data_IF_900159667575
#
_entry.id   IF_900159667575
#
_cell.length_a   1.000
_cell.length_b   1.000
_cell.length_c   1.000
_cell.angle_alpha   90.00
_cell.angle_beta   90.00
_cell.angle_gamma   90.00
#
_symmetry.space_group_name_H-M   'P 1'
#
loop_
_entity.id
_entity.type
_entity.pdbx_description
1 polymer ?
#
# COMPACT_ATOMS: atom_id res chain seq x y z
N UNK A 1 -11.79 9.40 -22.11
CA UNK A 1 -11.48 7.96 -22.09
C UNK A 1 -11.31 7.89 -20.15
N UNK A 2 -12.82 6.96 -19.84
CA UNK A 2 -12.86 6.54 -18.54
C UNK A 2 -11.76 5.50 -17.94
N UNK A 3 -11.20 6.31 -16.66
CA UNK A 3 -10.37 5.48 -15.98
C UNK A 3 -10.25 4.28 -15.89
N UNK A 4 -9.68 3.29 -16.07
CA UNK A 4 -9.84 2.29 -16.29
C UNK A 4 -9.57 1.83 -14.80
N UNK A 5 -8.59 2.81 -13.46
CA UNK A 5 -8.87 2.02 -12.38
C UNK A 5 -9.83 2.64 -11.24
N UNK A 6 -10.85 3.02 -11.87
CA UNK A 6 -12.46 3.68 -11.46
C UNK A 6 -12.99 2.76 -10.62
N UNK A 7 -13.22 2.31 -8.85
CA UNK A 7 -13.95 1.67 -8.40
C UNK A 7 -15.32 1.99 -8.61
N UNK A 8 -16.04 1.23 -8.75
CA UNK A 8 -17.87 1.03 -9.30
C UNK A 8 -18.11 -0.21 -7.78
N UNK A 9 -18.94 0.93 -7.00
CA UNK A 9 -19.41 -0.09 -5.98
C UNK A 9 -20.69 0.27 -6.14
N UNK A 10 -21.06 -1.13 -5.98
CA UNK A 10 -22.95 -1.69 -5.78
C UNK A 10 -23.97 -0.55 -5.09
N UNK A 11 -25.08 -0.49 -5.32
CA UNK A 11 -25.81 -0.06 -4.53
C UNK A 11 -26.16 -0.98 -3.74
N UNK A 12 -26.09 -1.66 -3.50
CA UNK A 12 -26.39 -3.33 -2.23
C UNK A 12 -25.51 -3.01 -1.27
N UNK A 13 -24.11 -2.70 -1.75
CA UNK A 13 -23.92 -2.40 0.06
C UNK A 13 -24.47 -1.88 1.31
N UNK A 14 -24.43 -2.34 2.34
CA UNK A 14 -25.05 -1.93 2.98
C UNK A 14 -23.97 -2.98 4.50
N UNK A 15 -24.72 -2.31 5.56
CA UNK A 15 -24.29 -3.10 6.75
C UNK A 15 -25.28 -3.84 7.08
N UNK A 16 -25.07 -5.17 7.36
CA UNK A 16 -25.61 -6.17 8.05
C UNK A 16 -25.97 -6.42 9.36
N UNK A 17 -26.99 -6.02 10.11
CA UNK A 17 -26.51 -6.91 11.78
C UNK A 17 -27.76 -7.99 12.01
N UNK A 18 -26.91 -9.14 12.61
CA UNK A 18 -27.54 -9.87 13.49
C UNK A 18 -27.29 -10.54 14.60
N UNK A 19 -28.12 -9.81 15.51
CA UNK A 19 -27.94 -10.07 17.19
C UNK A 19 -27.16 -9.20 17.51
N UNK A 20 -26.49 -9.32 18.15
CA UNK A 20 -25.24 -8.04 18.74
C UNK A 20 -24.08 -8.02 17.73
N UNK A 21 -23.84 -8.47 16.66
CA UNK A 21 -23.40 -8.74 15.79
C UNK A 21 -23.43 -7.91 14.37
N UNK A 22 -22.21 -6.71 14.16
CA UNK A 22 -22.74 -5.94 12.78
C UNK A 22 -21.49 -6.53 11.74
N UNK A 23 -21.75 -6.41 10.26
CA UNK A 23 -20.63 -6.87 9.03
C UNK A 23 -20.73 -5.79 8.29
N UNK A 24 -20.05 -5.60 7.48
CA UNK A 24 -20.17 -3.79 6.29
C UNK A 24 -19.87 -5.13 5.13
N UNK A 25 -21.31 -5.41 4.60
CA UNK A 25 -20.88 -6.20 3.24
C UNK A 25 -20.50 -4.80 1.66
N UNK A 26 -19.03 -5.14 1.60
CA UNK A 26 -18.93 -4.26 0.17
C UNK A 26 -19.10 -5.37 -1.08
N UNK A 27 -19.19 -4.41 -2.31
CA UNK A 27 -19.40 -5.34 -3.61
C UNK A 27 -18.95 -3.72 -4.55
N UNK A 28 -17.68 -4.40 -5.20
CA UNK A 28 -17.15 -3.40 -6.09
C UNK A 28 -16.69 -3.97 -7.24
N UNK A 29 -16.13 -2.79 -7.84
CA UNK A 29 -15.33 -3.30 -9.86
C UNK A 29 -14.76 -2.67 -10.36
N UNK A 30 -13.94 -2.73 -10.89
CA UNK A 30 -13.14 -1.99 -11.71
C UNK A 30 -14.56 -1.86 -13.18
N UNK A 31 -14.24 -0.75 -14.04
CA UNK A 31 -14.64 -1.07 -14.91
C UNK A 31 -14.95 -2.02 -16.19
N UNK A 32 -15.17 -2.58 -16.46
CA UNK A 32 -15.46 -3.85 -17.37
C UNK A 32 -14.88 -5.31 -16.77
N UNK A 33 -14.66 -5.00 -15.70
CA UNK A 33 -14.80 -6.36 -14.91
C UNK A 33 -15.76 -7.11 -14.03
N UNK A 34 -15.56 -8.79 -13.20
CA UNK A 34 -16.85 -8.89 -12.50
C UNK A 34 -16.80 -8.46 -11.28
N UNK A 35 -18.06 -8.37 -10.46
CA UNK A 35 -17.70 -7.53 -9.40
C UNK A 35 -17.29 -8.69 -8.25
N UNK A 36 -16.73 -7.72 -7.36
CA UNK A 36 -15.74 -8.74 -5.78
C UNK A 36 -16.45 -8.53 -4.84
N UNK A 37 -16.95 -9.74 -3.77
CA UNK A 37 -17.17 -9.61 -2.64
C UNK A 37 -16.59 -9.69 -1.73
N UNK A 38 -16.75 -8.61 -0.34
CA UNK A 38 -16.05 -8.09 0.67
C UNK A 38 -16.92 -8.14 1.59
N UNK A 39 -16.27 -9.12 2.52
CA UNK A 39 -17.10 -8.31 4.02
C UNK A 39 -15.95 -8.15 5.11
N UNK A 40 -16.17 -6.78 5.68
CA UNK A 40 -15.58 -6.33 6.86
C UNK A 40 -16.42 -6.29 8.25
N UNK A 41 -15.37 -6.91 9.03
CA UNK A 41 -16.58 -7.20 10.85
C UNK A 41 -16.34 -5.76 11.58
N UNK A 42 -16.82 -6.06 12.61
CA UNK A 42 -16.52 -4.37 13.41
C UNK A 42 -14.99 -4.71 14.16
N UNK A 43 -14.03 -5.48 14.17
CA UNK A 43 -13.15 -5.69 14.27
C UNK A 43 -12.07 -5.18 13.15
N UNK A 44 -12.39 -4.48 12.22
CA UNK A 44 -11.69 -4.33 10.74
C UNK A 44 -11.06 -5.95 10.23
N UNK A 45 -11.45 -6.77 10.37
CA UNK A 45 -11.31 -8.14 9.30
C UNK A 45 -11.85 -8.26 8.42
N UNK A 46 -11.35 -8.30 7.05
CA UNK A 46 -12.11 -8.32 5.98
C UNK A 46 -11.69 -10.13 5.70
N UNK A 47 -12.84 -10.58 4.93
CA UNK A 47 -13.19 -11.68 4.78
C UNK A 47 -13.63 -11.13 3.19
N UNK A 48 -13.04 -11.73 1.73
CA UNK A 48 -12.78 -11.54 0.23
C UNK A 48 -12.78 -12.98 -0.22
N UNK A 49 -13.98 -13.00 -0.97
CA UNK A 49 -14.86 -13.99 -1.70
C UNK A 49 -13.81 -14.52 -2.81
N UNK A 50 -12.65 -15.12 -3.22
CA UNK A 50 -12.31 -15.34 -4.26
C UNK A 50 -12.69 -16.02 -5.41
N UNK A 51 -14.35 -16.34 -5.48
CA UNK A 51 -15.23 -16.81 -6.82
C UNK A 51 -15.64 -14.67 -7.22
N UNK A 52 -15.50 -14.73 -8.36
CA UNK A 52 -15.55 -13.53 -9.10
C UNK A 52 -17.39 -13.55 -9.46
N UNK A 53 -17.87 -12.40 -9.84
CA UNK A 53 -19.89 -12.63 -9.33
C UNK A 53 -20.01 -11.78 -10.35
N UNK A 54 -20.46 -12.33 -11.83
CA UNK A 54 -21.22 -11.75 -13.05
C UNK A 54 -21.98 -10.20 -12.91
N UNK A 55 -22.82 -10.41 -11.72
CA UNK A 55 -24.06 -9.46 -10.84
C UNK A 55 -23.39 -9.47 -9.52
N UNK A 56 -23.82 -8.03 -9.40
CA UNK A 56 -23.46 -7.59 -7.78
C UNK A 56 -24.76 -8.30 -6.59
N UNK A 57 -25.63 -8.58 -7.30
CA UNK A 57 -26.72 -9.54 -7.03
C UNK A 57 -26.36 -10.55 -6.32
N UNK A 58 -25.67 -11.21 -7.33
CA UNK A 58 -24.56 -12.44 -7.16
C UNK A 58 -24.04 -12.83 -6.17
N UNK A 59 -22.94 -11.20 -5.77
CA UNK A 59 -22.36 -11.23 -5.04
C UNK A 59 -22.88 -10.92 -3.54
N UNK A 60 -24.17 -10.08 -3.43
CA UNK A 60 -25.00 -9.94 -2.19
C UNK A 60 -25.69 -11.16 -1.57
N UNK A 61 -25.92 -11.97 -2.59
CA UNK A 61 -26.51 -13.49 -2.22
C UNK A 61 -25.56 -13.88 -1.90
N UNK A 62 -24.78 -14.37 -2.22
CA UNK A 62 -23.75 -14.92 -1.88
C UNK A 62 -23.01 -15.21 -0.12
N UNK A 63 -22.65 -14.02 0.31
CA UNK A 63 -22.57 -12.93 1.32
C UNK A 63 -24.06 -13.25 2.52
N UNK A 64 -24.92 -12.92 1.83
CA UNK A 64 -26.16 -13.53 2.44
C UNK A 64 -26.12 -15.07 3.05
N UNK A 65 -25.84 -15.89 1.86
CA UNK A 65 -25.64 -17.16 1.71
C UNK A 65 -24.87 -17.84 2.80
N UNK A 66 -23.67 -17.47 3.29
CA UNK A 66 -23.03 -17.79 4.05
C UNK A 66 -23.32 -17.06 5.69
N UNK A 67 -23.98 -16.06 5.53
CA UNK A 67 -24.39 -15.45 6.79
C UNK A 67 -25.40 -16.85 7.42
N UNK A 68 -26.44 -17.09 6.25
CA UNK A 68 -27.35 -18.03 6.82
C UNK A 68 -26.70 -19.16 7.09
N UNK A 69 -25.25 -19.93 6.60
CA UNK A 69 -25.00 -21.13 6.24
C UNK A 69 -24.43 -21.08 7.71
N UNK A 70 -23.31 -20.38 7.66
CA UNK A 70 -22.32 -20.77 8.33
C UNK A 70 -22.65 -19.40 9.81
N UNK A 71 -23.42 -18.82 9.52
CA UNK A 71 -23.42 -17.70 11.05
C UNK A 71 -23.00 -16.08 10.72
N UNK A 72 -23.38 -15.42 10.88
CA UNK A 72 -22.24 -14.00 11.23
C UNK A 72 -21.40 -14.43 11.34
N UNK A 73 -20.72 -15.05 12.70
CA UNK A 73 -20.12 -15.11 13.19
C UNK A 73 -18.96 -15.80 12.77
N UNK A 74 -19.33 -16.59 11.71
CA UNK A 74 -17.94 -16.96 10.93
C UNK A 74 -17.27 -15.71 9.96
N UNK A 75 -17.97 -14.82 9.95
CA UNK A 75 -17.14 -13.56 9.21
C UNK A 75 -16.46 -12.65 10.18
N UNK A 76 -16.49 -12.91 11.15
CA UNK A 76 -15.69 -12.37 12.57
C UNK A 76 -14.69 -13.03 12.73
N UNK A 77 -13.38 -12.09 13.08
CA UNK A 77 -12.04 -12.58 13.07
C UNK A 77 -11.88 -12.72 14.53
N UNK A 78 -10.78 -13.11 14.89
CA UNK A 78 -10.17 -13.07 16.37
C UNK A 78 -10.17 -11.32 16.45
N UNK A 79 -10.57 -10.72 17.89
CA UNK A 79 -10.51 -9.34 18.13
C UNK A 79 -8.76 -9.29 17.73
N UNK A 80 -8.58 -8.36 17.13
CA UNK A 80 -7.07 -7.49 17.59
C UNK A 80 -6.85 -7.22 18.70
N UNK A 81 -5.51 -7.79 19.68
CA UNK A 81 -5.31 -8.06 20.92
C UNK A 81 -5.55 -6.41 21.60
N UNK A 82 -6.41 -5.95 22.40
CA UNK A 82 -7.22 -5.10 23.51
C UNK A 82 -5.87 -3.69 23.64
N UNK A 83 -4.59 -3.78 22.76
CA UNK A 83 -3.83 -2.58 22.83
C UNK A 83 -4.04 -2.03 21.25
N UNK A 84 -4.53 -2.33 20.48
CA UNK A 84 -5.39 -1.72 19.15
C UNK A 84 -6.53 -1.23 19.56
N UNK A 85 -7.34 -1.13 20.50
CA UNK A 85 -8.87 -0.99 20.46
C UNK A 85 -8.73 0.77 21.08
N UNK A 86 -8.06 1.36 20.85
CA UNK A 86 -7.88 2.77 21.44
C UNK A 86 -7.60 3.43 20.17
N UNK A 87 -7.10 3.23 18.77
CA UNK A 87 -6.75 3.47 17.70
C UNK A 87 -7.76 4.42 17.41
N UNK A 88 -7.75 5.54 17.10
CA UNK A 88 -8.75 6.41 16.32
C UNK A 88 -8.35 5.62 14.99
N UNK A 89 -9.20 4.47 14.56
CA UNK A 89 -9.09 4.17 13.27
C UNK A 89 -8.81 5.20 12.38
N UNK A 90 -8.01 6.14 11.53
CA UNK A 90 -8.37 6.61 10.58
C UNK A 90 -9.39 6.71 9.31
N UNK A 91 -9.88 7.08 9.00
CA UNK A 91 -11.12 7.30 8.39
C UNK A 91 -10.02 6.75 7.13
N UNK A 92 -10.22 5.56 6.22
CA UNK A 92 -10.37 4.89 5.26
C UNK A 92 -10.64 6.16 3.85
N UNK A 93 -11.33 6.89 4.12
CA UNK A 93 -10.93 8.31 3.58
C UNK A 93 -10.35 8.90 3.62
N UNK A 94 -9.44 9.04 4.75
CA UNK A 94 -8.39 10.31 5.21
C UNK A 94 -7.12 9.76 4.79
N UNK A 95 -6.90 8.63 4.41
CA UNK A 95 -5.85 7.87 4.01
C UNK A 95 -5.70 7.41 2.61
N UNK A 96 -6.61 8.20 2.23
CA UNK A 96 -6.46 7.76 0.47
C UNK A 96 -6.48 9.14 0.08
N UNK A 97 -6.43 10.54 1.16
CA UNK A 97 -5.84 11.30 0.58
C UNK A 97 -4.97 12.24 0.62
N UNK A 98 -4.44 12.77 -0.60
CA UNK A 98 -3.02 13.07 -0.60
C UNK A 98 -2.55 14.19 0.43
N UNK A 99 -1.05 14.64 0.89
CA UNK A 99 -1.50 15.67 2.34
C UNK A 99 -1.08 17.03 1.05
N UNK A 100 -2.03 17.90 1.86
CA UNK A 100 -1.85 19.44 1.91
C UNK A 100 -0.53 19.60 1.62
N UNK A 101 -0.14 21.35 0.97
CA UNK A 101 1.22 22.04 1.34
C UNK A 101 1.78 22.02 2.55
N UNK A 102 0.56 21.98 3.61
CA UNK A 102 0.34 22.90 4.78
C UNK A 102 0.60 21.13 5.28
N UNK A 103 0.61 20.08 5.34
CA UNK A 103 0.98 19.00 6.27
C UNK A 103 2.13 18.53 5.71
N UNK A 104 2.23 18.82 4.23
CA UNK A 104 3.98 18.85 4.35
C UNK A 104 4.97 19.55 4.86
N UNK A 105 4.78 20.74 4.98
CA UNK A 105 5.21 21.67 6.03
C UNK A 105 4.92 21.06 7.44
N UNK A 106 4.21 21.01 7.93
CA UNK A 106 4.26 20.19 9.12
C UNK A 106 4.90 18.56 9.54
N UNK A 107 5.25 18.01 8.82
CA UNK A 107 5.56 16.56 8.32
C UNK A 107 7.00 16.81 8.35
N UNK A 108 7.65 17.58 7.48
CA UNK A 108 9.01 18.55 7.18
C UNK A 108 9.66 18.75 8.94
N UNK A 109 8.85 19.72 9.23
CA UNK A 109 8.95 20.60 10.76
C UNK A 109 9.56 19.49 11.82
N UNK A 110 8.24 18.47 11.86
CA UNK A 110 8.67 17.04 12.88
C UNK A 110 9.92 16.60 12.16
N UNK A 111 9.79 15.98 11.12
CA UNK A 111 11.04 14.94 10.92
C UNK A 111 12.42 15.89 11.31
N UNK A 112 12.27 17.20 11.20
CA UNK A 112 13.69 18.51 11.52
C UNK A 112 14.30 18.62 13.06
N UNK A 113 12.79 18.36 14.05
CA UNK A 113 12.71 18.75 15.24
C UNK A 113 13.54 18.48 16.12
N UNK A 114 13.92 18.70 17.40
CA UNK A 114 14.69 18.26 18.40
C UNK A 114 13.63 16.84 19.21
N UNK A 115 12.52 16.46 18.69
CA UNK A 115 11.51 15.72 18.99
C UNK A 115 12.39 14.09 18.13
N UNK A 116 13.01 14.05 17.26
CA UNK A 116 13.89 13.12 16.46
C UNK A 116 15.48 13.14 16.36
N UNK A 117 16.20 12.18 16.19
CA UNK A 117 17.11 11.98 16.28
C UNK A 117 17.97 12.68 14.92
N UNK A 118 19.51 12.68 14.94
CA UNK A 118 20.12 13.01 13.72
C UNK A 118 19.93 12.46 12.65
N UNK A 119 19.39 10.87 13.32
CA UNK A 119 19.84 9.81 11.95
C UNK A 119 18.25 9.44 11.42
N UNK A 120 17.36 10.65 11.85
CA UNK A 120 15.97 10.75 11.28
C UNK A 120 15.83 11.12 9.60
N UNK A 121 15.30 10.32 8.64
CA UNK A 121 15.11 10.59 7.71
C UNK A 121 14.90 12.35 7.21
N UNK A 122 15.16 13.13 6.85
CA UNK A 122 14.80 14.26 6.19
C UNK A 122 13.78 13.72 5.10
N UNK A 123 12.80 15.36 4.83
CA UNK A 123 11.40 14.84 4.26
C UNK A 123 11.69 13.90 2.83
N UNK A 124 12.47 14.65 1.56
CA UNK A 124 13.42 14.54 0.49
C UNK A 124 13.54 12.86 0.75
N UNK A 125 14.64 12.53 1.39
CA UNK A 125 15.31 11.33 2.20
C UNK A 125 13.69 10.12 1.80
N UNK A 126 12.81 10.79 3.06
CA UNK A 126 12.09 9.62 3.39
C UNK A 126 10.75 9.59 1.94
N UNK A 127 10.70 10.55 1.07
CA UNK A 127 10.11 10.36 -0.36
C UNK A 127 10.66 9.20 -0.96
N UNK A 128 11.61 9.30 -1.13
CA UNK A 128 13.00 8.44 -1.87
C UNK A 128 12.59 7.15 -1.46
N UNK A 129 13.12 6.56 0.24
CA UNK A 129 12.74 5.47 0.62
C UNK A 129 11.64 4.54 0.74
N UNK A 130 10.18 5.64 0.62
CA UNK A 130 8.82 5.04 0.41
C UNK A 130 9.07 5.26 -1.05
N UNK A 131 9.24 5.68 -1.68
CA UNK A 131 9.48 5.05 -3.43
C UNK A 131 9.93 3.87 -3.63
N UNK A 132 11.29 3.87 -3.51
CA UNK A 132 11.51 2.25 -3.33
C UNK A 132 11.00 1.14 -2.84
N UNK A 133 10.29 1.23 -1.81
CA UNK A 133 9.26 0.53 -1.26
C UNK A 133 8.08 0.20 -2.08
N UNK A 134 7.93 1.45 -2.47
CA UNK A 134 6.30 1.42 -3.67
C UNK A 134 7.01 0.46 -5.04
N UNK A 135 7.57 0.78 -5.70
CA UNK A 135 8.12 0.40 -6.96
C UNK A 135 9.30 -1.06 -6.83
N UNK A 136 9.33 -1.14 -5.62
CA UNK A 136 10.05 -2.37 -5.70
C UNK A 136 9.39 -4.14 -5.84
N UNK A 137 10.06 -5.09 -5.91
CA UNK A 137 9.99 -6.34 -6.32
C UNK A 137 8.87 -7.39 -5.34
N UNK A 138 8.91 -6.55 -3.83
CA UNK A 138 8.48 -7.20 -2.66
C UNK A 138 7.99 -6.03 -1.81
N UNK A 139 6.42 -6.67 -1.81
CA UNK A 139 5.73 -6.09 -0.31
C UNK A 139 6.24 -6.28 0.85
N UNK A 140 6.49 -4.77 1.25
CA UNK A 140 7.06 -4.89 2.72
C UNK A 140 5.67 -4.41 3.73
N UNK A 141 5.77 -5.14 4.95
CA UNK A 141 4.66 -4.86 6.13
C UNK A 141 5.22 -3.64 6.59
N UNK A 142 4.49 -2.70 6.94
CA UNK A 142 4.88 -1.74 7.73
C UNK A 142 6.12 -1.55 9.07
N UNK A 143 5.85 -2.79 9.78
CA UNK A 143 6.98 -3.10 11.03
C UNK A 143 8.41 -3.43 9.93
N UNK A 144 8.39 -3.84 9.07
CA UNK A 144 9.78 -4.04 8.18
C UNK A 144 10.50 -2.87 7.67
N UNK A 145 9.61 -1.57 7.79
CA UNK A 145 10.05 -0.57 7.17
C UNK A 145 10.14 0.64 7.71
N UNK A 146 8.68 1.10 8.65
CA UNK A 146 8.93 2.28 9.41
C UNK A 146 9.64 2.36 10.49
N UNK A 147 10.54 0.98 11.53
CA UNK A 147 11.55 1.71 12.43
C UNK A 147 12.34 2.75 11.29
N UNK A 148 13.04 2.33 10.42
CA UNK A 148 13.98 3.04 9.48
C UNK A 148 14.03 4.53 9.23
N UNK A 149 12.71 4.94 9.08
CA UNK A 149 12.54 6.28 9.10
C UNK A 149 13.25 6.90 10.02
N UNK A 150 13.03 6.55 11.64
CA UNK A 150 13.86 7.15 12.50
C UNK A 150 15.17 6.42 13.02
N UNK A 151 16.14 5.69 12.28
CA UNK A 151 17.32 5.09 12.40
C UNK A 151 17.20 3.49 12.92
N UNK A 152 19.08 3.13 12.81
CA UNK A 152 18.63 1.70 12.64
C UNK A 152 18.60 1.53 14.56
N UNK A 153 18.69 1.97 15.28
CA UNK A 153 18.42 1.62 16.88
C UNK A 153 17.23 2.10 17.65
N UNK A 154 16.90 1.42 18.50
CA UNK A 154 15.66 1.45 19.20
C UNK A 154 15.47 3.20 19.92
N UNK A 155 16.97 3.54 20.21
CA UNK A 155 17.35 4.90 21.02
C UNK A 155 17.14 6.13 19.65
N UNK A 156 16.68 5.56 18.42
CA UNK A 156 16.46 6.92 17.58
C UNK A 156 15.03 7.12 17.53
N UNK A 157 14.12 6.18 17.73
CA UNK A 157 12.61 6.14 17.88
C UNK A 157 11.97 7.76 18.54
N UNK A 158 11.22 8.66 17.82
CA UNK A 158 10.80 9.43 17.77
C UNK A 158 10.37 9.88 19.49
N UNK A 159 10.27 11.17 19.93
CA UNK A 159 9.90 11.55 21.16
C UNK A 159 8.57 11.96 20.91
N UNK A 160 7.57 11.40 20.95
CA UNK A 160 6.01 12.13 20.94
C UNK A 160 5.45 12.94 22.01
N UNK A 161 5.45 13.77 22.25
CA UNK A 161 4.73 14.68 23.29
C UNK A 161 3.41 13.97 23.74
N UNK A 162 2.59 13.53 23.02
CA UNK A 162 1.72 12.03 23.42
C UNK A 162 1.12 11.42 21.86
N UNK A 163 0.22 10.30 22.31
CA UNK A 163 -0.33 9.66 21.57
C UNK A 163 -1.29 10.68 20.40
N UNK A 164 -1.36 11.41 20.11
CA UNK A 164 -2.28 11.80 19.00
C UNK A 164 -1.26 12.66 18.32
N UNK A 165 -0.09 13.18 18.78
CA UNK A 165 0.66 13.78 17.60
C UNK A 165 1.76 12.18 16.89
N UNK A 166 1.96 11.41 17.45
CA UNK A 166 2.51 9.78 17.09
C UNK A 166 1.40 9.47 16.09
N UNK A 167 0.17 9.39 16.47
CA UNK A 167 -0.86 9.02 15.40
C UNK A 167 -0.95 10.00 13.70
N UNK A 168 -1.15 11.20 14.55
CA UNK A 168 -0.91 12.41 13.33
C UNK A 168 0.23 12.26 11.88
N UNK A 169 1.29 12.12 13.19
CA UNK A 169 2.81 11.75 12.56
C UNK A 169 2.75 10.48 11.44
N UNK A 170 2.22 9.72 12.24
CA UNK A 170 2.10 8.39 11.29
C UNK A 170 1.11 8.39 10.26
N UNK A 171 -0.24 9.12 10.30
CA UNK A 171 -1.21 9.35 9.46
C UNK A 171 -0.47 9.89 8.43
N UNK A 172 0.20 10.92 8.50
CA UNK A 172 0.84 11.58 7.50
C UNK A 172 2.06 11.09 6.61
N UNK A 173 2.77 10.30 6.97
CA UNK A 173 3.52 9.21 6.52
C UNK A 173 2.96 8.26 5.80
N UNK A 174 2.16 7.34 6.22
CA UNK A 174 0.87 6.52 5.42
C UNK A 174 0.23 7.32 4.21
N UNK A 175 -0.57 8.47 5.05
CA UNK A 175 -0.87 9.08 3.11
C UNK A 175 0.17 9.74 2.48
N UNK A 176 1.14 9.98 2.62
CA UNK A 176 2.30 10.00 1.81
C UNK A 176 2.85 8.57 0.64
N UNK A 177 2.66 7.98 1.51
CA UNK A 177 3.23 6.67 1.07
C UNK A 177 2.17 6.28 0.03
N UNK A 178 0.50 6.36 0.37
CA UNK A 178 -0.20 6.16 -0.11
C UNK A 178 -0.44 6.82 -1.78
N UNK A 179 -0.21 8.30 -1.47
CA UNK A 179 -0.36 9.44 -2.46
C UNK A 179 0.87 8.71 -3.56
N UNK A 180 2.26 7.99 -3.05
CA UNK A 180 3.22 7.44 -4.10
C UNK A 180 2.01 6.32 -4.83
N UNK A 181 2.07 5.49 -4.12
CA UNK A 181 1.24 4.21 -4.83
C UNK A 181 0.41 4.69 -6.06
N UNK A 182 -0.55 5.79 -5.67
CA UNK A 182 -2.03 6.25 -6.55
C UNK A 182 -1.34 7.05 -7.71
N UNK A 183 -0.14 7.93 -7.11
CA UNK A 183 0.39 8.65 -8.87
C UNK A 183 0.71 7.82 -9.42
N UNK A 184 1.87 6.88 -9.44
CA UNK A 184 2.81 5.85 -9.94
C UNK A 184 1.78 4.78 -10.43
N UNK A 185 0.66 4.82 -9.69
CA UNK A 185 -0.48 3.17 -10.54
C UNK A 185 -0.77 4.31 -11.50
N UNK A 186 -1.12 5.63 -11.34
CA UNK A 186 -2.24 6.69 -12.32
C UNK A 186 -1.56 6.99 -13.45
N UNK A 187 -0.43 7.14 -13.07
CA UNK A 187 0.60 8.53 -14.21
C UNK A 187 1.80 8.33 -13.48
N UNK A 188 2.65 6.73 -13.82
CA UNK A 188 3.90 7.05 -13.33
C UNK A 188 4.89 8.21 -14.04
N UNK A 189 4.78 8.47 -15.13
CA UNK A 189 5.46 9.42 -16.06
C UNK A 189 5.06 10.85 -15.46
N UNK A 190 4.10 11.13 -14.54
CA UNK A 190 4.15 12.45 -14.30
C UNK A 190 4.08 12.46 -12.75
N UNK A 191 4.64 11.23 -11.47
CA UNK A 191 5.03 11.60 -10.85
C UNK A 191 6.37 12.11 -10.71
N UNK A 192 6.44 13.08 -9.54
CA UNK A 192 7.52 14.13 -8.91
C UNK A 192 7.83 13.82 -7.96
N UNK A 193 9.21 13.38 -7.55
CA UNK A 193 9.57 13.12 -6.83
C UNK A 193 9.81 14.48 -6.08
N UNK A 194 10.03 14.21 -4.45
CA UNK A 194 10.21 15.38 -3.43
C UNK A 194 11.73 15.99 -3.78
N UNK A 195 12.44 16.86 -4.19
CA UNK A 195 14.14 17.23 -4.23
C UNK A 195 14.38 18.40 -3.44
N UNK A 196 15.11 18.54 -2.42
CA UNK A 196 15.61 19.54 -1.92
C UNK A 196 16.33 21.17 -3.13
N UNK A 197 15.91 22.44 -2.77
CA UNK A 197 16.12 23.46 -3.93
C UNK A 197 16.76 24.11 -3.09
N UNK A 198 18.05 24.44 -3.20
CA UNK A 198 19.04 25.18 -3.05
C UNK A 198 19.05 26.38 -3.50
N UNK A 199 20.19 27.35 -3.14
CA UNK A 199 21.01 28.26 -3.83
C UNK A 199 22.25 28.09 -4.61
N UNK A 200 22.90 27.87 -5.37
CA UNK A 200 24.19 27.46 -6.03
C UNK A 200 24.99 28.73 -5.45
N UNK A 201 26.05 28.20 -5.58
CA UNK A 201 27.40 29.44 -4.59
C UNK A 201 27.58 30.09 -5.95
N UNK A 202 27.12 30.18 -7.10
CA UNK A 202 27.06 31.40 -8.44
C UNK A 202 26.02 32.44 -7.68
N UNK A 203 25.49 32.67 -6.72
CA UNK A 203 24.30 33.45 -6.25
C UNK A 203 23.51 33.65 -6.38
N UNK A 204 23.01 33.42 -8.13
CA UNK A 204 21.46 33.43 -8.80
C UNK A 204 20.49 32.65 -9.10
N UNK A 205 21.21 31.47 -9.20
CA UNK A 205 20.51 29.87 -9.71
C UNK A 205 19.99 28.80 -8.39
N UNK A 206 18.32 28.70 -8.16
CA UNK A 206 18.20 27.41 -7.26
C UNK A 206 18.66 26.22 -8.47
N UNK A 207 18.99 25.34 -7.47
CA UNK A 207 19.48 23.85 -8.36
C UNK A 207 18.69 23.03 -7.16
N UNK A 208 17.98 21.95 -8.11
CA UNK A 208 17.48 20.93 -7.43
C UNK A 208 18.79 19.75 -6.70
N UNK A 209 18.52 19.49 -5.74
CA UNK A 209 19.20 18.19 -5.09
C UNK A 209 19.07 17.07 -4.95
N UNK A 210 19.34 15.89 -5.85
CA UNK A 210 18.59 14.50 -5.66
C UNK A 210 19.59 14.05 -4.68
N UNK A 211 20.49 13.95 -4.29
CA UNK A 211 21.09 13.61 -3.14
C UNK A 211 20.69 12.63 -1.97
N UNK A 212 19.72 13.19 -1.00
CA UNK A 212 18.88 13.25 0.22
C UNK A 212 17.78 11.85 -0.27
N UNK A 213 17.25 12.34 -1.43
CA UNK A 213 16.32 11.45 -2.08
C UNK A 213 16.74 10.08 -2.72
N UNK A 214 17.93 10.29 -3.45
CA UNK A 214 18.27 9.21 -3.64
C UNK A 214 19.34 7.95 -2.42
N UNK A 215 19.47 8.97 -1.59
CA UNK A 215 20.17 7.62 -0.48
C UNK A 215 19.01 7.35 0.06
N UNK A 216 18.33 7.96 0.50
CA UNK A 216 16.78 6.90 0.60
C UNK A 216 16.13 6.42 -0.09
N UNK A 217 16.54 6.56 -1.47
CA UNK A 217 15.83 5.34 -2.18
C UNK A 217 17.08 4.07 -2.08
N UNK A 218 18.06 4.48 -1.85
CA UNK A 218 19.12 3.08 -2.14
C UNK A 218 18.82 2.61 -0.36
N UNK A 219 18.58 3.05 0.64
CA UNK A 219 17.79 2.62 2.01
C UNK A 219 16.76 1.91 2.27
N UNK A 220 15.92 1.94 1.26
CA UNK A 220 14.91 1.46 1.03
C UNK A 220 14.79 0.21 -0.16
N UNK A 221 15.69 0.20 -1.07
CA UNK A 221 16.18 -0.86 -2.05
C UNK A 221 16.78 -2.08 -1.16
N UNK A 222 17.69 -1.45 -0.09
CA UNK A 222 18.53 -2.64 1.31
C UNK A 222 17.61 -3.13 1.78
N UNK A 223 16.60 -2.67 2.38
CA UNK A 223 15.61 -3.68 3.11
C UNK A 223 15.07 -4.99 1.79
N UNK A 224 15.06 -5.25 0.62
CA UNK A 224 14.94 -6.33 -0.10
C UNK A 224 16.27 -6.32 -0.86
N UNK A 225 16.86 -6.49 -0.84
CA UNK A 225 18.45 -6.22 -1.87
C UNK A 225 18.24 -7.03 -2.69
N UNK A 226 18.35 -8.46 -2.23
CA UNK A 226 18.51 -9.42 -3.07
C UNK A 226 17.38 -9.82 -3.71
N UNK A 227 16.47 -9.24 -3.57
CA UNK A 227 15.34 -9.46 -4.64
C UNK A 227 15.10 -8.33 -5.69
N UNK A 228 16.11 -7.45 -5.39
CA UNK A 228 16.50 -6.09 -6.99
C UNK A 228 17.49 -6.92 -7.67
N UNK A 229 18.05 -8.21 -7.64
CA UNK A 229 18.73 -8.55 -8.46
C UNK A 229 18.88 -8.60 -9.85
N UNK A 230 17.63 -9.15 -9.96
CA UNK A 230 16.65 -9.21 -11.34
C UNK A 230 16.86 -7.60 -12.33
N UNK A 231 17.00 -6.59 -11.68
CA UNK A 231 16.74 -5.05 -12.23
C UNK A 231 18.27 -5.14 -12.42
N UNK A 232 19.65 -5.06 -11.42
CA UNK A 232 20.93 -5.12 -11.64
C UNK A 232 21.13 -5.87 -12.13
N UNK A 233 20.62 -6.83 -12.42
CA UNK A 233 21.41 -7.72 -13.73
C UNK A 233 20.77 -7.47 -15.52
N UNK A 234 19.90 -6.50 -14.94
CA UNK A 234 19.27 -6.01 -16.33
C UNK A 234 19.68 -5.15 -17.22
N UNK A 235 20.62 -4.99 -18.57
CA UNK A 235 21.35 -3.97 -18.67
C UNK A 235 20.48 -2.21 -18.94
N UNK A 236 19.24 -2.21 -19.28
CA UNK A 236 18.53 -1.34 -18.92
C UNK A 236 18.47 -0.98 -17.88
N UNK A 237 17.99 -2.27 -16.75
CA UNK A 237 17.62 -2.29 -14.99
C UNK A 237 19.26 -1.25 -14.35
N UNK A 238 20.17 -1.58 -14.93
CA UNK A 238 21.35 -1.14 -14.45
C UNK A 238 21.05 0.26 -14.97
N UNK A 239 20.70 0.88 -15.98
CA UNK A 239 21.05 2.22 -16.45
C UNK A 239 19.53 2.85 -15.96
N UNK A 240 18.91 2.59 -15.56
CA UNK A 240 17.76 3.19 -14.86
C UNK A 240 17.81 3.59 -13.50
N UNK A 241 18.88 2.46 -12.77
CA UNK A 241 18.69 2.54 -11.49
C UNK A 241 19.99 3.77 -11.32
N UNK A 242 20.99 3.71 -12.01
CA UNK A 242 22.43 4.23 -12.49
C UNK A 242 22.43 6.30 -11.69
N UNK A 243 21.76 6.77 -11.86
CA UNK A 243 21.06 8.16 -11.60
C UNK A 243 20.86 8.00 -9.83
N UNK A 244 20.25 7.08 -9.61
CA UNK A 244 19.74 7.06 -7.88
C UNK A 244 21.06 6.04 -7.25
N UNK A 245 21.65 5.59 -7.88
CA UNK A 245 22.91 5.00 -7.59
C UNK A 245 24.18 5.96 -7.17
N UNK A 246 24.04 7.10 -8.70
CA UNK A 246 25.71 7.91 -8.57
C UNK A 246 25.20 8.41 -7.07
N UNK A 247 24.02 8.82 -7.10
CA UNK A 247 23.78 9.94 -6.15
C UNK A 247 23.84 9.93 -4.79
N UNK A 248 23.20 8.43 -4.54
CA UNK A 248 22.83 8.14 -3.20
C UNK A 248 23.91 6.56 -2.69
N UNK A 249 24.06 5.96 -3.27
CA UNK A 249 24.98 4.66 -2.90
C UNK A 249 26.40 5.24 -2.19
N UNK A 250 26.92 4.67 -0.99
CA UNK A 250 28.09 5.11 -0.60
C UNK A 250 29.01 3.97 -1.44
N UNK A 251 29.13 3.37 -2.06
CA UNK A 251 29.89 2.54 -2.90
C UNK A 251 29.81 2.92 -4.41
N UNK A 252 29.91 3.94 -4.82
CA UNK A 252 30.83 4.96 -6.23
C UNK A 252 32.43 4.70 -5.86
N UNK A 253 32.84 4.56 -7.04
CA UNK A 253 34.01 4.61 -7.71
C UNK A 253 34.46 6.22 -7.69
N UNK A 254 35.72 6.54 -7.34
CA UNK A 254 36.41 8.14 -7.61
C UNK A 254 36.02 8.41 -8.94
N UNK A 255 36.01 7.90 -10.19
CA UNK A 255 35.06 8.18 -11.28
C UNK A 255 34.05 8.84 -11.65
N UNK A 256 33.30 8.03 -10.50
CA UNK A 256 31.99 7.98 -10.61
C UNK A 256 31.63 9.57 -9.49
N UNK A 257 31.98 9.09 -8.41
CA UNK A 257 32.51 10.52 -7.32
C UNK A 257 32.40 11.51 -7.67
N UNK A 258 33.23 11.87 -9.23
CA UNK A 258 33.55 13.13 -9.98
C UNK A 258 32.73 13.50 -10.90
N UNK A 259 31.61 12.89 -10.75
CA UNK A 259 30.27 13.37 -11.78
C UNK A 259 29.51 13.47 -10.85
N UNK A 260 29.33 13.56 -9.63
CA UNK A 260 28.13 14.32 -8.64
C UNK A 260 28.81 15.10 -7.38
N UNK A 261 30.24 15.73 -7.98
CA UNK A 261 31.06 16.59 -7.38
C UNK A 261 30.63 18.28 -7.42
N UNK A 262 29.38 18.77 -8.30
CA UNK A 262 29.19 20.02 -8.17
C UNK A 262 27.89 20.00 -8.15
N UNK A 263 27.19 21.35 -7.62
CA UNK A 263 25.87 21.45 -7.58
C UNK A 263 25.11 21.43 -9.50
N UNK A 264 25.94 21.81 -10.06
CA UNK A 264 25.26 21.62 -11.70
C UNK A 264 24.91 20.53 -11.98
N UNK A 265 26.34 19.56 -11.48
CA UNK A 265 26.07 17.92 -12.00
C UNK A 265 25.34 17.25 -10.93
N UNK A 266 25.32 17.65 -10.35
CA UNK A 266 23.81 16.89 -9.19
C UNK A 266 22.79 17.14 -9.59
N UNK A 267 22.55 17.80 -9.99
CA UNK A 267 21.46 18.83 -10.92
C UNK A 267 20.81 18.01 -12.17
N UNK A 268 22.15 17.86 -13.05
CA UNK A 268 21.64 17.18 -14.22
C UNK A 268 21.32 15.59 -14.04
N UNK A 269 21.98 15.17 -13.14
CA UNK A 269 21.68 13.48 -12.46
C UNK A 269 19.80 13.65 -12.05
N UNK A 270 19.90 14.52 -11.05
CA UNK A 270 18.63 14.44 -10.35
C UNK A 270 17.23 14.76 -11.39
N UNK A 271 17.73 15.39 -12.66
CA UNK A 271 16.50 15.71 -13.74
C UNK A 271 16.16 14.11 -14.40
N UNK A 272 17.38 13.11 -14.14
CA UNK A 272 17.41 12.06 -14.85
C UNK A 272 16.54 10.72 -13.84
N UNK A 273 16.07 11.24 -12.72
CA UNK A 273 15.64 10.36 -11.49
C UNK A 273 14.14 10.39 -12.07
N UNK A 274 13.43 11.03 -12.57
CA UNK A 274 11.30 10.89 -12.49
C UNK A 274 11.54 9.52 -13.71
N UNK A 275 12.35 10.09 -14.99
CA UNK A 275 12.08 8.76 -15.89
C UNK A 275 12.63 7.77 -15.24
N UNK A 276 13.60 7.22 -14.52
CA UNK A 276 14.44 6.18 -13.85
C UNK A 276 13.38 5.38 -12.89
N UNK A 277 12.48 6.40 -11.92
CA UNK A 277 11.55 5.66 -11.34
C UNK A 277 10.23 5.56 -12.14
N UNK A 278 9.64 5.99 -12.91
CA UNK A 278 8.78 5.45 -14.16
C UNK A 278 8.96 4.00 -15.13
N UNK A 279 10.42 3.92 -15.43
CA UNK A 279 11.12 2.43 -15.65
C UNK A 279 11.35 1.62 -14.77
N UNK A 280 11.78 1.67 -13.93
CA UNK A 280 11.80 0.63 -12.35
C UNK A 280 10.51 0.29 -11.79
N UNK A 281 9.49 0.92 -11.91
CA UNK A 281 8.36 0.94 -11.39
C UNK A 281 7.12 -0.12 -12.90
N UNK A 282 7.79 0.35 -13.92
CA UNK A 282 7.07 -0.30 -14.84
C UNK A 282 7.95 -2.12 -15.36
N UNK A 283 9.12 -2.52 -14.98
CA UNK A 283 9.69 -3.16 -14.84
C UNK A 283 9.21 -4.03 -13.88
N UNK A 284 9.13 -3.38 -12.38
CA UNK A 284 8.37 -4.92 -11.27
C UNK A 284 6.99 -5.03 -11.60
N UNK A 285 5.76 -3.88 -12.29
CA UNK A 285 4.41 -4.12 -12.22
C UNK A 285 4.37 -4.87 -12.74
N UNK A 286 4.58 -6.38 -13.64
CA UNK A 286 4.49 -8.24 -13.59
C UNK A 286 4.64 -8.71 -12.78
N UNK A 287 5.60 -8.61 -12.47
CA UNK A 287 6.11 -9.25 -11.49
C UNK A 287 5.26 -8.71 -9.90
N UNK A 288 4.85 -7.77 -9.83
CA UNK A 288 4.13 -7.49 -8.21
C UNK A 288 2.78 -8.54 -9.09
N UNK A 289 2.04 -8.28 -9.73
CA UNK A 289 0.89 -8.72 -10.03
C UNK A 289 0.80 -10.09 -9.88
N UNK A 290 2.19 -10.86 -10.48
CA UNK A 290 2.30 -12.17 -10.43
C UNK A 290 2.15 -12.90 -8.92
N UNK A 291 3.12 -11.58 -8.38
CA UNK A 291 3.02 -12.50 -6.84
C UNK A 291 1.72 -12.30 -6.15
N UNK A 292 1.18 -11.11 -6.34
CA UNK A 292 -0.16 -11.17 -5.85
C UNK A 292 -0.77 -12.15 -6.40
N UNK A 293 -1.40 -12.18 -7.46
CA UNK A 293 -2.14 -12.80 -7.45
C UNK A 293 -1.69 -14.90 -7.26
N UNK A 294 -0.53 -15.36 -6.70
CA UNK A 294 -0.10 -16.30 -6.08
C UNK A 294 -0.68 -16.04 -4.69
N UNK A 295 -0.64 -14.63 -4.13
CA UNK A 295 -0.70 -14.87 -2.43
C UNK A 295 -2.51 -14.39 -2.56
N UNK A 296 -2.97 -14.26 -3.19
CA UNK A 296 -4.44 -13.93 -3.35
C UNK A 296 -5.24 -15.86 -3.74
N UNK A 297 -3.81 -16.57 -4.43
CA UNK A 297 -4.47 -18.14 -5.01
C UNK A 297 -4.34 -18.64 -3.56
N UNK A 298 -4.08 -18.18 -2.43
CA UNK A 298 -3.61 -18.90 -0.86
C UNK A 298 -4.55 -18.99 -0.14
N UNK A 299 -5.94 -18.09 -0.38
CA UNK A 299 -6.55 -17.47 0.70
C UNK A 299 -8.16 -17.63 0.34
N UNK A 300 -8.35 -18.91 0.02
CA UNK A 300 -9.27 -19.34 1.26
C UNK A 300 -9.67 -20.91 0.86
N UNK A 301 -8.97 -22.09 1.52
CA UNK A 301 -9.37 -23.33 1.25
C UNK A 301 -10.65 -23.63 1.67
N UNK A 302 -11.73 -24.04 1.21
CA UNK A 302 -12.99 -24.19 2.12
C UNK A 302 -13.29 -25.45 2.44
N UNK A 303 -13.23 -25.33 3.94
CA UNK A 303 -12.94 -26.58 5.19
C UNK A 303 -13.78 -27.60 4.47
N UNK A 304 -15.29 -27.33 3.58
CA UNK A 304 -15.92 -28.36 3.34
C UNK A 304 -16.12 -28.33 1.83
N UNK A 305 -16.51 -29.54 1.16
CA UNK A 305 -17.17 -29.60 -0.41
C UNK A 305 -17.77 -28.95 -0.82
N UNK A 306 -18.24 -28.02 -1.54
CA UNK A 306 -19.47 -26.83 -2.32
C UNK A 306 -20.06 -28.23 -2.20
N UNK A 307 -21.53 -27.69 -1.17
CA UNK A 307 -22.58 -28.58 -1.31
C UNK A 307 -23.30 -28.76 -3.03
N UNK A 308 -23.15 -29.29 -3.70
CA UNK A 308 -23.80 -29.39 -4.93
C UNK A 308 -25.33 -29.08 -4.98
N UNK A 309 -26.10 -28.81 -5.95
CA UNK A 309 -27.20 -28.04 -6.02
C UNK A 309 -28.09 -29.42 -5.45
N UNK A 310 -27.83 -30.72 -6.12
CA UNK A 310 -28.64 -31.78 -5.38
C UNK A 310 -27.94 -32.90 -4.45
N UNK A 311 -27.27 -32.21 -3.77
CA UNK A 311 -26.74 -32.97 -2.42
C UNK A 311 -27.75 -33.05 -1.55
N UNK A 312 -27.55 -33.94 -0.47
CA UNK A 312 -28.43 -33.42 1.07
C UNK A 312 -27.94 -32.25 1.33
N UNK A 313 -28.95 -31.50 2.19
CA UNK A 313 -29.07 -30.42 2.81
C UNK A 313 -28.05 -30.28 3.95
N UNK A 314 -27.10 -29.33 4.21
CA UNK A 314 -26.38 -29.58 5.32
C UNK A 314 -26.99 -29.33 6.81
N UNK A 315 -28.27 -28.31 6.44
CA UNK A 315 -29.57 -28.36 7.56
C UNK A 315 -29.86 -29.43 8.23
N UNK A 316 -29.68 -30.81 8.40
CA UNK A 316 -30.32 -31.61 8.76
C UNK A 316 -31.63 -31.99 8.17
N UNK A 317 -32.25 -31.43 7.11
CA UNK A 317 -33.62 -31.35 6.80
C UNK A 317 -33.92 -32.68 5.85
N UNK A 318 -32.94 -33.88 5.38
CA UNK A 318 -33.00 -34.95 4.57
C UNK A 318 -33.71 -34.58 2.87
N UNK A 319 -33.26 -32.95 3.09
CA UNK A 319 -33.76 -32.61 1.14
C UNK A 319 -32.66 -32.52 0.98
N UNK A 320 -33.01 -32.69 -0.76
CA UNK A 320 -32.02 -32.14 -1.42
C UNK A 320 -31.26 -30.17 -1.31
N UNK A 321 -30.26 -30.16 -1.51
CA UNK A 321 -29.96 -28.40 -1.38
C UNK A 321 -31.01 -27.70 -1.98
N UNK A 322 -31.20 -28.00 -3.27
CA UNK A 322 -32.20 -26.96 -4.02
C UNK A 322 -33.84 -27.26 -3.58
N UNK A 323 -33.90 -27.99 -3.11
CA UNK A 323 -34.85 -27.90 -2.09
C UNK A 323 -35.44 -27.98 -0.65
N UNK A 324 -34.36 -27.54 -0.20
CA UNK A 324 -34.45 -26.87 0.97
C UNK A 324 -33.54 -25.63 0.76
N UNK A 325 -32.52 -25.22 1.67
CA UNK A 325 -31.94 -24.07 1.84
C UNK A 325 -31.29 -23.02 0.59
N UNK A 326 -31.28 -24.17 -0.09
CA UNK A 326 -30.93 -23.35 -1.88
C UNK A 326 -32.49 -22.61 -2.36
N UNK A 327 -33.56 -22.98 -1.50
CA UNK A 327 -34.73 -22.25 -1.95
C UNK A 327 -34.71 -20.88 -1.04
N UNK A 328 -34.00 -19.56 -1.96
CA UNK A 328 -34.49 -18.56 -1.54
C UNK A 328 -35.70 -17.73 -0.59
N UNK A 329 -36.27 -18.50 -0.28
CA UNK A 329 -38.00 -18.40 0.54
C UNK A 329 -38.03 -18.75 1.95
N UNK A 330 -37.22 -19.51 2.19
CA UNK A 330 -37.66 -20.30 3.77
C UNK A 330 -36.65 -19.93 4.81
N UNK A 331 -36.61 -18.92 5.80
CA UNK A 331 -36.10 -18.30 7.15
C UNK A 331 -36.66 -19.56 7.68
N UNK A 332 -35.15 -20.64 8.26
CA UNK A 332 -35.57 -21.27 9.26
C UNK A 332 -34.87 -20.88 10.61
#
# INVERSE_FOLDING_TARGET
MRDENELIYSPLERHYTEGEVTVEICIYRTPGTSWTLEVVDGHGNSTVWEDEFETDQAAFDEAMQTIRTDGIASLIGEPRRAAETKRAVANPLRLATPLSTAEMDELDAFLSSDATSDETMMLDQLDGYLTAIVIGPTTLSMNQWYPGIWGKCDEDAPHFNDIAEAQRIMEMIMRHYNGIIWSLQHDAESHEPIFDVFASEEGAIECIDGEMWAAGFMEGVALSHADWRPLFEDPRGSAWIEPIRLLGDEDVSEVERAQTATPRQREAITKRIPASVAAIHRFWLPHRHAMHEVQSAKSFRRQHPKVGRNDPCPCGSGKKYKKCCGLGTTLH
#
